data_IF_882201796903
#
_entry.id   IF_882201796903
#
_cell.length_a   1.000
_cell.length_b   1.000
_cell.length_c   1.000
_cell.angle_alpha   90.00
_cell.angle_beta   90.00
_cell.angle_gamma   90.00
#
_symmetry.space_group_name_H-M   'P 1'
#
loop_
_entity.id
_entity.type
_entity.pdbx_description
1 polymer ?
#
# COMPACT_ATOMS: atom_id res chain seq x y z
N UNK A 1 -10.13 -3.86 12.78
CA UNK A 1 -11.81 -4.01 12.06
C UNK A 1 -11.62 -4.90 10.89
N UNK A 2 -12.47 -5.61 10.56
CA UNK A 2 -12.63 -6.07 9.77
C UNK A 2 -13.71 -6.10 8.48
N UNK A 3 -13.44 -6.09 7.27
CA UNK A 3 -14.43 -5.62 6.13
C UNK A 3 -14.63 -6.29 5.29
N UNK A 4 -15.71 -6.63 4.17
CA UNK A 4 -15.79 -7.29 3.06
C UNK A 4 -16.61 -6.63 2.54
N UNK A 5 -16.80 -5.92 1.01
CA UNK A 5 -17.01 -5.38 0.19
C UNK A 5 -17.36 -5.85 -1.58
N UNK A 6 -17.71 -6.29 -1.94
CA UNK A 6 -17.90 -6.63 -3.42
C UNK A 6 -19.02 -5.73 -4.12
N UNK A 7 -18.55 -5.52 -5.24
CA UNK A 7 -19.50 -4.78 -6.31
C UNK A 7 -18.62 -5.17 -7.76
N UNK A 8 -19.71 -5.02 -8.89
CA UNK A 8 -19.23 -5.65 -10.01
C UNK A 8 -18.30 -7.08 -10.04
N UNK A 9 -18.21 -7.81 -9.41
CA UNK A 9 -17.31 -8.59 -8.92
C UNK A 9 -15.79 -8.82 -8.37
N UNK A 10 -15.44 -7.80 -8.42
CA UNK A 10 -14.58 -6.91 -7.50
C UNK A 10 -14.84 -7.19 -6.41
N UNK A 11 -14.14 -7.86 -5.34
CA UNK A 11 -14.00 -8.11 -4.09
C UNK A 11 -12.85 -7.30 -3.20
N UNK A 12 -12.77 -6.14 -2.22
CA UNK A 12 -11.93 -6.20 -0.86
C UNK A 12 -11.90 -6.18 0.15
N UNK A 13 -11.23 -7.44 0.33
CA UNK A 13 -11.14 -7.67 1.88
C UNK A 13 -10.49 -6.80 3.03
N UNK A 14 -11.01 -5.81 3.41
CA UNK A 14 -10.16 -5.13 4.00
C UNK A 14 -9.88 -5.34 5.95
N UNK A 15 -8.81 -5.53 6.70
CA UNK A 15 -8.45 -5.55 7.57
C UNK A 15 -7.24 -3.99 8.15
N UNK A 16 -8.03 -3.76 9.22
CA UNK A 16 -7.38 -2.41 9.68
C UNK A 16 -7.35 -2.50 11.15
N UNK A 17 -5.75 -2.54 11.20
CA UNK A 17 -4.84 -2.28 12.89
C UNK A 17 -5.08 -1.05 13.03
N UNK A 18 -3.95 -0.76 14.00
CA UNK A 18 -3.59 0.76 14.08
C UNK A 18 -2.78 1.51 13.35
N UNK A 19 -1.66 1.00 13.12
CA UNK A 19 -0.85 1.74 11.92
C UNK A 19 -0.72 1.12 10.57
N UNK A 20 -1.68 0.02 10.24
CA UNK A 20 -1.32 -0.55 9.18
C UNK A 20 -2.67 -1.10 8.54
N UNK A 21 -3.13 -0.87 7.05
CA UNK A 21 -4.57 -1.71 6.60
C UNK A 21 -4.24 -2.74 5.35
N UNK A 22 -4.53 -3.68 5.64
CA UNK A 22 -4.45 -4.84 4.94
C UNK A 22 -5.53 -4.88 3.92
N UNK A 23 -5.21 -5.01 2.33
CA UNK A 23 -5.88 -5.27 1.75
C UNK A 23 -6.18 -6.09 0.74
N UNK A 24 -6.84 -7.16 0.40
CA UNK A 24 -7.57 -8.48 -0.09
C UNK A 24 -7.87 -8.25 -1.40
N UNK A 25 -7.66 -8.38 -2.09
CA UNK A 25 -8.35 -8.04 -3.26
C UNK A 25 -8.88 -9.53 -4.06
N UNK A 26 -9.87 -9.97 -4.60
CA UNK A 26 -10.34 -11.23 -5.34
C UNK A 26 -11.37 -10.79 -6.77
N UNK A 27 -11.02 -11.23 -7.35
CA UNK A 27 -11.95 -11.13 -8.74
C UNK A 27 -11.61 -12.82 -9.32
N UNK A 28 -13.27 -13.44 -10.16
CA UNK A 28 -12.52 -14.76 -10.36
C UNK A 28 -12.42 -14.35 -11.71
N UNK A 29 -11.44 -15.74 -12.20
CA UNK A 29 -10.32 -16.03 -13.33
C UNK A 29 -10.86 -15.51 -14.39
N UNK A 30 -12.30 -15.93 -14.64
CA UNK A 30 -12.79 -15.77 -16.22
C UNK A 30 -13.20 -13.99 -16.52
N UNK A 31 -12.86 -13.23 -14.84
CA UNK A 31 -13.01 -12.14 -14.79
C UNK A 31 -11.43 -11.33 -15.09
N UNK A 32 -10.71 -11.94 -14.97
CA UNK A 32 -9.21 -11.88 -15.01
C UNK A 32 -8.17 -11.43 -16.55
N UNK A 33 -9.43 -11.42 -17.83
CA UNK A 33 -8.68 -11.22 -18.86
C UNK A 33 -8.43 -10.12 -19.25
N UNK A 34 -7.56 -9.71 -19.35
CA UNK A 34 -6.97 -8.27 -19.88
C UNK A 34 -6.78 -7.75 -18.79
N UNK A 35 -6.73 -8.21 -17.42
CA UNK A 35 -6.70 -7.30 -16.26
C UNK A 35 -4.88 -7.10 -16.33
N UNK A 36 -4.56 -5.62 -15.96
CA UNK A 36 -3.48 -5.40 -15.92
C UNK A 36 -2.87 -5.27 -14.39
N UNK A 37 -3.80 -4.97 -13.48
CA UNK A 37 -3.69 -5.22 -11.94
C UNK A 37 -4.84 -4.15 -11.41
N UNK A 38 -4.00 -3.88 -9.70
CA UNK A 38 -5.42 -2.55 -9.43
C UNK A 38 -4.53 -1.45 -9.10
N UNK A 39 -5.43 -0.29 -9.31
CA UNK A 39 -5.23 0.80 -8.30
C UNK A 39 -6.36 1.21 -6.96
N UNK A 40 -5.05 1.80 -6.39
CA UNK A 40 -5.89 2.09 -4.80
C UNK A 40 -6.31 3.70 -5.05
N UNK A 41 -7.00 4.21 -4.69
CA UNK A 41 -6.95 5.77 -4.15
C UNK A 41 -7.38 5.67 -2.74
N UNK A 42 -6.78 6.19 -1.72
CA UNK A 42 -6.89 6.13 -0.25
C UNK A 42 -7.59 7.92 -0.10
N UNK A 43 -8.67 8.08 0.48
CA UNK A 43 -8.91 8.82 1.66
C UNK A 43 -9.14 9.06 2.96
N UNK A 44 -8.24 9.93 3.63
CA UNK A 44 -7.97 10.22 4.68
C UNK A 44 -9.15 10.90 5.29
N UNK A 45 -10.35 10.87 6.30
CA UNK A 45 -11.58 11.26 6.37
C UNK A 45 -11.12 12.56 7.62
N UNK A 46 -10.27 12.09 8.52
CA UNK A 46 -9.84 12.54 9.68
C UNK A 46 -8.60 13.72 9.55
N UNK A 47 -7.94 13.53 7.83
CA UNK A 47 -6.86 14.98 7.82
C UNK A 47 -7.24 15.69 6.62
N UNK A 48 -8.29 15.04 5.56
CA UNK A 48 -8.94 15.52 4.40
C UNK A 48 -7.77 15.40 3.19
N UNK A 49 -7.38 14.51 3.43
CA UNK A 49 -6.20 14.03 2.14
C UNK A 49 -6.76 12.92 1.63
N UNK A 50 -6.26 13.21 0.08
CA UNK A 50 -6.95 12.04 -0.29
C UNK A 50 -5.72 11.58 -1.93
N UNK A 51 -5.31 10.61 -2.27
CA UNK A 51 -4.42 10.27 -3.03
C UNK A 51 -4.00 8.93 -3.69
N UNK A 52 -3.92 8.60 -4.67
CA UNK A 52 -3.24 7.51 -5.28
C UNK A 52 -2.10 7.02 -4.32
N UNK A 53 -2.39 5.82 -4.24
CA UNK A 53 -1.26 4.92 -3.23
C UNK A 53 0.22 4.69 -4.49
N UNK A 54 1.07 4.15 -3.92
CA UNK A 54 2.06 4.56 -4.97
C UNK A 54 3.39 3.78 -4.49
N UNK A 55 3.28 2.92 -5.92
CA UNK A 55 4.49 1.61 -4.90
C UNK A 55 5.83 1.62 -6.14
N UNK A 56 6.66 1.11 -5.96
CA UNK A 56 8.12 1.01 -6.72
C UNK A 56 7.83 -0.10 -8.07
N UNK A 57 6.88 -0.97 -8.10
CA UNK A 57 6.04 -1.79 -9.68
C UNK A 57 6.57 -0.70 -11.10
N UNK A 58 6.77 -0.93 -12.16
CA UNK A 58 6.43 -0.26 -13.07
C UNK A 58 6.34 -1.34 -14.56
N UNK A 59 5.49 -0.59 -15.51
CA UNK A 59 5.67 -1.48 -16.37
C UNK A 59 6.77 -0.95 -17.54
N UNK A 60 7.32 -2.01 -18.03
CA UNK A 60 8.65 -1.65 -18.79
C UNK A 60 8.17 -0.36 -20.01
N UNK A 61 6.79 -0.54 -20.80
CA UNK A 61 6.70 0.22 -21.61
C UNK A 61 6.86 2.00 -21.46
N UNK A 62 6.33 2.61 -19.78
CA UNK A 62 5.96 3.49 -19.55
C UNK A 62 6.96 3.78 -18.43
N UNK A 63 8.39 2.84 -18.33
CA UNK A 63 9.24 3.47 -17.84
C UNK A 63 9.81 4.75 -17.71
N UNK A 64 9.86 5.54 -16.78
CA UNK A 64 10.21 6.94 -16.82
C UNK A 64 11.64 7.42 -16.13
N UNK A 65 12.22 5.69 -16.50
CA UNK A 65 13.47 5.66 -15.77
C UNK A 65 13.67 5.48 -13.91
N UNK A 66 14.25 4.75 -13.22
CA UNK A 66 14.02 4.33 -12.21
C UNK A 66 14.70 4.52 -11.24
N UNK A 67 15.22 5.68 -10.89
CA UNK A 67 16.54 6.29 -9.87
C UNK A 67 15.91 5.86 -8.81
N UNK A 68 17.33 5.69 -7.59
CA UNK A 68 16.92 4.73 -6.46
C UNK A 68 15.77 5.68 -5.37
N UNK A 69 14.85 5.02 -4.89
CA UNK A 69 13.62 5.56 -4.43
C UNK A 69 12.41 5.98 -4.78
N UNK A 70 12.55 5.79 -5.67
CA UNK A 70 11.46 6.46 -7.17
C UNK A 70 9.94 5.96 -6.74
N UNK A 71 8.96 6.50 -6.40
CA UNK A 71 7.62 5.89 -6.29
C UNK A 71 7.00 6.27 -7.65
N UNK A 72 5.58 5.12 -7.70
CA UNK A 72 4.96 5.65 -8.87
C UNK A 72 3.30 5.62 -8.64
N UNK A 73 2.47 7.00 -9.06
CA UNK A 73 0.79 6.34 -8.31
C UNK A 73 0.20 5.08 -8.77
N UNK A 74 -0.52 4.23 -8.79
CA UNK A 74 -0.69 3.03 -8.90
C UNK A 74 -2.18 2.80 -10.01
N UNK A 75 -2.85 4.03 -9.76
CA UNK A 75 -3.14 4.56 -11.42
C UNK A 75 -2.53 4.64 -12.96
N UNK A 76 -1.25 4.78 -12.41
CA UNK A 76 0.15 4.96 -13.78
C UNK A 76 0.70 3.46 -13.98
N UNK A 77 0.84 2.85 -12.67
CA UNK A 77 1.60 1.44 -12.50
C UNK A 77 1.03 0.73 -11.17
N UNK A 78 -0.17 -0.07 -11.98
CA UNK A 78 -1.16 -0.65 -10.88
C UNK A 78 -0.34 -1.93 -10.56
N UNK A 79 -0.96 -2.16 -9.53
CA UNK A 79 -0.40 -3.49 -8.36
C UNK A 79 -1.00 -4.95 -9.00
N UNK A 80 0.35 -5.56 -9.45
CA UNK A 80 -0.24 -6.86 -10.17
C UNK A 80 0.19 -7.77 -8.91
N UNK A 81 -0.38 -7.59 -7.93
CA UNK A 81 -0.56 -8.79 -6.85
C UNK A 81 -2.04 -8.75 -6.34
N UNK A 82 -2.81 -9.50 -5.95
CA UNK A 82 -3.82 -9.19 -4.85
C UNK A 82 -4.25 -9.33 -3.56
N UNK A 83 -3.03 -8.52 -3.19
CA UNK A 83 -2.72 -7.75 -1.97
C UNK A 83 -2.03 -6.54 -2.25
N UNK A 84 -2.05 -5.74 -0.70
CA UNK A 84 -1.56 -4.32 -0.76
C UNK A 84 -1.51 -4.35 1.23
N UNK A 85 -0.57 -3.70 1.60
CA UNK A 85 -0.66 -3.30 2.80
C UNK A 85 -0.46 -1.35 3.18
N UNK A 86 -1.41 -0.56 3.15
CA UNK A 86 -0.89 0.77 3.27
C UNK A 86 -0.32 0.74 4.86
N UNK A 87 1.35 0.85 5.01
CA UNK A 87 1.68 1.01 6.02
C UNK A 87 1.74 2.48 6.56
N UNK A 88 1.48 3.32 5.87
CA UNK A 88 1.19 5.00 6.51
C UNK A 88 -0.25 5.41 7.18
N UNK A 89 -1.12 4.34 7.60
CA UNK A 89 -2.28 4.32 7.93
C UNK A 89 -2.08 5.02 9.35
N UNK A 90 -3.41 5.33 10.26
CA UNK A 90 -2.92 6.21 11.23
C UNK A 90 -3.75 5.84 12.29
N UNK A 91 -3.83 5.52 13.60
CA UNK A 91 -4.25 5.39 14.70
C UNK A 91 -5.69 6.35 15.11
N UNK A 92 -6.88 5.35 15.03
CA UNK A 92 -7.77 6.44 14.81
C UNK A 92 -8.62 6.78 13.86
N UNK A 93 -7.98 6.97 12.80
CA UNK A 93 -8.82 7.05 11.60
C UNK A 93 -9.58 6.83 10.90
N UNK A 94 -10.70 7.56 10.05
CA UNK A 94 -11.22 6.85 9.10
C UNK A 94 -10.39 7.04 7.96
N UNK A 95 -10.60 5.97 6.49
CA UNK A 95 -10.05 5.96 5.51
C UNK A 95 -11.35 5.49 4.43
N UNK A 96 -11.28 5.73 3.78
CA UNK A 96 -12.03 5.17 2.20
C UNK A 96 -11.22 4.57 1.66
N UNK A 97 -10.97 3.21 1.16
CA UNK A 97 -10.10 2.61 -0.01
C UNK A 97 -10.88 2.45 -1.06
N UNK A 98 -10.78 3.03 -2.61
CA UNK A 98 -11.48 2.99 -3.22
C UNK A 98 -10.35 1.67 -4.62
N UNK A 99 -10.73 0.43 -4.69
CA UNK A 99 -10.06 -0.18 -5.50
C UNK A 99 -10.46 0.03 -6.86
N UNK A 100 -9.79 0.22 -7.95
CA UNK A 100 -9.73 -0.09 -9.18
C UNK A 100 -9.10 -1.15 -9.97
N UNK A 101 -9.56 -1.81 -10.98
CA UNK A 101 -9.69 -2.69 -11.62
C UNK A 101 -9.23 -2.31 -12.90
N UNK A 102 -7.64 -2.54 -13.59
CA UNK A 102 -7.43 -1.72 -14.77
C UNK A 102 -7.07 -2.93 -15.73
N UNK A 103 -7.38 -2.47 -17.32
CA UNK A 103 -7.40 -3.30 -18.19
C UNK A 103 -6.72 -2.52 -19.28
N UNK A 104 -6.31 -2.50 -20.68
CA UNK A 104 -6.10 -1.81 -22.01
C UNK A 104 -4.76 -2.24 -22.30
N UNK A 105 -3.78 -0.99 -22.13
CA UNK A 105 -2.46 -1.62 -21.75
C UNK A 105 -1.70 -0.19 -21.27
N UNK A 106 -0.55 -0.24 -20.87
CA UNK A 106 0.39 0.17 -20.10
C UNK A 106 0.28 1.73 -20.10
N UNK A 107 0.26 1.91 -21.56
CA UNK A 107 0.46 3.73 -22.10
C UNK A 107 -1.64 4.01 -21.64
N UNK A 108 -2.64 3.33 -21.61
CA UNK A 108 -3.98 3.39 -22.08
C UNK A 108 -4.82 2.63 -21.30
N UNK A 109 -4.11 2.83 -19.34
CA UNK A 109 -5.14 2.40 -18.71
C UNK A 109 -6.51 2.37 -18.55
N UNK A 110 -7.46 1.72 -18.40
CA UNK A 110 -8.71 2.02 -18.49
C UNK A 110 -9.39 1.14 -17.10
N UNK A 111 -10.32 1.39 -16.15
CA UNK A 111 -10.79 1.02 -14.89
C UNK A 111 -12.07 0.34 -15.99
N UNK A 112 -12.02 -1.29 -15.27
CA UNK A 112 -13.38 -1.75 -15.53
C UNK A 112 -14.13 -2.57 -14.54
N UNK A 113 -13.71 -2.56 -13.42
CA UNK A 113 -14.86 -2.64 -12.49
C UNK A 113 -13.70 -1.55 -11.07
N UNK A 114 -14.86 -1.86 -10.36
CA UNK A 114 -13.98 -0.93 -8.91
C UNK A 114 -15.34 -1.31 -7.78
N UNK A 115 -14.71 -1.43 -6.61
CA UNK A 115 -15.32 -1.34 -5.21
C UNK A 115 -14.65 -0.39 -4.65
N UNK A 116 -15.78 -0.17 -2.81
CA UNK A 116 -15.16 1.13 -2.60
C UNK A 116 -14.90 0.54 -1.05
N UNK A 117 -14.60 0.35 0.58
CA UNK A 117 -14.76 0.05 1.17
C UNK A 117 -13.99 1.36 2.43
N UNK A 118 -15.09 1.63 3.16
CA UNK A 118 -14.44 2.56 4.79
C UNK A 118 -14.36 1.70 5.63
N UNK A 119 -12.92 1.99 6.46
CA UNK A 119 -12.68 1.41 7.45
C UNK A 119 -12.34 2.64 8.37
N UNK A 120 -12.46 2.31 10.08
CA UNK A 120 -11.75 2.57 10.61
C UNK A 120 -10.17 2.13 11.43
N UNK A 121 -8.91 2.95 11.55
CA UNK A 121 -8.27 2.12 12.22
C UNK A 121 -8.43 2.38 14.12
N UNK A 122 -7.83 1.01 14.80
CA UNK A 122 -7.89 1.08 15.75
C UNK A 122 -6.97 1.83 16.38
N UNK A 123 -8.01 2.59 17.66
CA UNK A 123 -6.98 3.45 18.73
C UNK A 123 -5.70 3.13 19.27
N UNK A 124 -4.81 3.39 19.51
CA UNK A 124 -4.14 3.04 20.33
C UNK A 124 -3.83 3.24 22.02
N UNK A 125 -4.86 3.70 22.43
CA UNK A 125 -4.99 3.41 24.04
C UNK A 125 -6.78 4.08 23.80
N UNK A 126 -7.48 3.50 24.66
CA UNK A 126 -8.80 3.50 25.21
C UNK A 126 -9.04 2.15 25.89
N UNK A 127 -8.56 1.12 26.46
CA UNK A 127 -9.50 0.08 26.94
C UNK A 127 -8.16 -0.17 28.03
N UNK A 128 -8.42 -1.26 28.80
CA UNK A 128 -7.35 -1.68 30.29
C UNK A 128 -6.44 -2.70 29.76
N UNK A 129 -6.69 -3.04 28.24
CA UNK A 129 -5.17 -3.69 28.16
C UNK A 129 -5.32 -3.25 26.70
N UNK A 130 -3.67 -2.94 25.98
CA UNK A 130 -4.32 -3.33 24.51
C UNK A 130 -2.59 -3.94 23.96
N UNK A 131 -3.52 -4.37 22.69
CA UNK A 131 -2.61 -5.65 22.05
C UNK A 131 -2.33 -5.11 20.47
N UNK A 132 -0.70 -5.17 20.39
CA UNK A 132 -0.27 -4.72 19.28
C UNK A 132 0.36 -6.16 18.32
N UNK A 133 0.26 -6.32 17.31
CA UNK A 133 0.74 -6.81 16.80
C UNK A 133 1.89 -6.39 15.43
N UNK A 134 2.57 -6.56 15.92
CA UNK A 134 4.00 -5.60 14.62
C UNK A 134 4.40 -6.74 13.58
N UNK A 135 4.01 -6.50 12.31
CA UNK A 135 4.56 -7.18 11.21
C UNK A 135 5.86 -6.80 11.27
N UNK A 136 6.96 -7.66 10.99
CA UNK A 136 8.09 -7.67 10.59
C UNK A 136 7.91 -6.31 9.34
N UNK A 137 8.52 -5.31 8.58
CA UNK A 137 8.82 -4.86 7.82
C UNK A 137 10.13 -4.86 7.35
N UNK A 138 10.36 -5.00 5.97
CA UNK A 138 11.44 -5.19 5.72
C UNK A 138 11.76 -3.97 4.54
N UNK A 139 11.65 -2.79 5.51
CA UNK A 139 11.44 -1.58 5.07
C UNK A 139 12.76 -0.83 4.60
N UNK A 140 13.54 -1.58 4.16
CA UNK A 140 15.07 -0.86 3.68
C UNK A 140 15.65 0.07 2.83
N UNK A 141 14.52 -0.14 1.83
CA UNK A 141 14.52 0.75 0.98
C UNK A 141 13.64 1.76 1.28
N UNK A 142 12.56 2.29 2.09
CA UNK A 142 12.09 3.67 2.81
C UNK A 142 13.24 4.25 3.87
N UNK A 143 14.11 3.13 4.35
CA UNK A 143 14.93 3.57 5.35
C UNK A 143 15.94 4.33 4.58
N UNK A 144 16.84 4.06 3.48
CA UNK A 144 17.46 4.51 2.61
C UNK A 144 16.99 5.85 2.50
N UNK A 145 15.86 5.79 1.83
CA UNK A 145 14.92 7.00 1.09
C UNK A 145 14.54 8.14 2.38
N UNK A 146 14.32 7.62 3.25
CA UNK A 146 14.07 8.96 4.43
C UNK A 146 15.63 9.35 5.29
N UNK A 147 17.00 8.90 5.37
CA UNK A 147 17.70 8.57 6.14
C UNK A 147 18.87 8.48 5.63
N UNK A 148 18.97 8.12 3.98
CA UNK A 148 20.21 7.93 3.20
C UNK A 148 20.72 6.88 3.66
N UNK A 149 22.01 5.88 3.15
CA UNK A 149 22.57 5.13 3.59
C UNK A 149 23.38 5.47 4.75
N UNK A 150 23.03 4.12 5.56
CA UNK A 150 24.26 4.48 6.64
C UNK A 150 25.85 4.35 6.40
N UNK A 151 26.16 5.05 6.79
CA UNK A 151 27.77 5.00 6.55
C UNK A 151 28.50 3.26 6.54
N UNK A 152 28.99 3.22 5.63
CA UNK A 152 29.49 1.74 5.56
C UNK A 152 30.18 1.18 6.59
N UNK A 153 30.32 0.43 7.68
CA UNK A 153 30.98 -0.20 8.64
C UNK A 153 32.55 -1.12 8.07
N UNK A 154 32.63 -0.79 6.84
CA UNK A 154 34.03 -0.97 6.27
C UNK A 154 34.93 -0.45 7.13
N UNK A 155 34.75 1.03 7.44
CA UNK A 155 35.77 1.58 8.08
C UNK A 155 35.09 2.49 9.60
N UNK A 156 34.02 1.60 10.18
CA UNK A 156 33.93 1.53 11.46
C UNK A 156 34.77 1.97 12.56
N UNK A 157 35.05 2.17 13.66
CA UNK A 157 36.23 2.13 14.76
C UNK A 157 35.57 0.80 15.29
N UNK A 158 37.04 -0.02 15.89
CA UNK A 158 36.50 -0.82 16.87
C UNK A 158 35.96 -0.64 17.89
N UNK A 159 35.09 0.42 18.30
CA UNK A 159 34.00 0.85 19.35
C UNK A 159 33.24 1.16 19.02
N UNK A 160 32.52 1.34 17.60
CA UNK A 160 31.57 1.61 16.94
C UNK A 160 30.30 1.41 17.96
N UNK A 161 29.35 2.12 18.24
CA UNK A 161 28.33 1.87 19.16
C UNK A 161 27.37 0.97 18.62
N UNK A 162 27.28 1.09 16.65
CA UNK A 162 26.43 0.06 16.51
C UNK A 162 26.65 -1.34 16.55
N UNK A 163 28.04 -1.67 16.73
CA UNK A 163 28.03 -3.19 17.44
C UNK A 163 27.38 -3.83 18.04
N UNK A 164 27.12 -2.76 19.30
CA UNK A 164 26.40 -3.20 20.93
C UNK A 164 25.11 -3.50 20.45
#
# INVERSE_FOLDING_TARGET
MRLRKTNQGLTIHAIAGAHVVLLGMHMERSACSGHLGFAIHRTDHTEHEAYWMEGTKIFEATDPAFPPGAKYPTNKHPIQGFTWSDFSAKPGHRYTYKVLALSGSPHELTPFKQVEVEVKTESEAGGNHDVFFNRGAAASQEYARRFGKAASLENAAENDPRWA
#
